data_IF_810793388677
#
_entry.id   IF_810793388677
#
_cell.length_a   1.000
_cell.length_b   1.000
_cell.length_c   1.000
_cell.angle_alpha   90.00
_cell.angle_beta   90.00
_cell.angle_gamma   90.00
#
_symmetry.space_group_name_H-M   'P 1'
#
loop_
_entity.id
_entity.type
_entity.pdbx_description
1 polymer ?
#
# COMPACT_ATOMS: atom_id res chain seq x y z
N UNK A 1 -12.28 11.17 -11.40
CA UNK A 1 -12.55 9.94 -12.18
C UNK A 1 -11.65 9.02 -10.95
N UNK A 2 -12.21 7.66 -11.21
CA UNK A 2 -11.24 6.37 -10.12
C UNK A 2 -10.11 5.88 -11.00
N UNK A 3 -9.16 5.37 -10.03
CA UNK A 3 -7.99 4.98 -10.55
C UNK A 3 -7.55 4.11 -9.33
N UNK A 4 -7.17 3.01 -9.66
CA UNK A 4 -6.39 1.99 -8.68
C UNK A 4 -4.79 2.27 -9.24
N UNK A 5 -3.76 2.20 -7.89
CA UNK A 5 -2.61 2.71 -7.65
C UNK A 5 -1.98 1.64 -6.88
N UNK A 6 -0.70 1.39 -7.60
CA UNK A 6 0.05 0.65 -7.03
C UNK A 6 1.44 1.35 -6.84
N UNK A 7 2.54 -0.08 -5.60
CA UNK A 7 3.66 1.15 -5.56
C UNK A 7 4.30 0.90 -6.65
N UNK A 8 5.39 2.26 -6.52
CA UNK A 8 6.41 2.49 -8.04
C UNK A 8 7.64 3.04 -7.96
N UNK A 9 8.51 2.82 -7.84
CA UNK A 9 10.30 3.15 -7.47
C UNK A 9 10.46 4.04 -8.72
N UNK A 10 9.67 4.26 -9.59
CA UNK A 10 10.19 5.39 -11.10
C UNK A 10 9.35 6.51 -10.91
N UNK A 11 10.23 8.35 -10.81
CA UNK A 11 9.06 8.94 -10.38
C UNK A 11 9.72 9.68 -11.83
N UNK A 12 8.62 10.62 -12.09
CA UNK A 12 8.78 11.51 -13.63
C UNK A 12 8.75 12.29 -12.77
N UNK A 13 9.76 13.49 -12.91
CA UNK A 13 9.85 14.63 -12.75
C UNK A 13 9.18 15.77 -13.04
N UNK A 14 8.30 15.47 -14.58
CA UNK A 14 7.61 16.46 -15.01
C UNK A 14 6.11 15.88 -14.94
N UNK A 15 6.07 15.03 -14.51
CA UNK A 15 4.69 14.52 -13.85
C UNK A 15 3.33 15.54 -13.45
N UNK A 16 2.35 16.19 -14.05
CA UNK A 16 1.48 17.26 -13.71
C UNK A 16 0.27 16.81 -13.10
N UNK A 17 -0.92 17.58 -12.71
CA UNK A 17 -2.16 17.26 -12.64
C UNK A 17 -2.39 16.27 -12.11
N UNK A 18 -3.53 15.12 -12.04
CA UNK A 18 -3.79 13.69 -11.71
C UNK A 18 -2.75 12.75 -12.10
N UNK A 19 -1.97 12.77 -13.05
CA UNK A 19 -0.53 12.14 -13.25
C UNK A 19 0.29 12.12 -12.10
N UNK A 20 0.60 13.28 -11.56
CA UNK A 20 1.43 14.02 -10.42
C UNK A 20 0.99 13.53 -9.28
N UNK A 21 -0.71 13.38 -9.03
CA UNK A 21 -1.43 12.99 -7.51
C UNK A 21 -1.16 11.01 -7.75
N UNK A 22 -1.41 10.68 -8.87
CA UNK A 22 -1.48 9.43 -9.06
C UNK A 22 0.31 8.30 -8.21
N UNK A 23 0.75 9.42 -9.34
CA UNK A 23 2.89 9.25 -8.51
C UNK A 23 2.87 9.47 -7.33
N UNK A 24 2.23 10.46 -6.54
CA UNK A 24 2.77 10.85 -4.98
C UNK A 24 1.83 9.47 -4.60
N UNK A 25 0.96 9.25 -4.74
CA UNK A 25 0.25 8.09 -3.81
C UNK A 25 0.45 6.74 -4.12
N UNK A 26 1.26 6.92 -5.63
CA UNK A 26 2.18 5.33 -5.78
C UNK A 26 3.66 5.45 -4.99
N UNK A 27 4.02 6.55 -4.45
CA UNK A 27 4.92 6.71 -3.75
C UNK A 27 5.07 6.41 -2.34
N UNK A 28 4.00 7.11 -2.29
CA UNK A 28 3.89 7.03 -0.58
C UNK A 28 3.85 5.41 -0.63
N UNK A 29 2.58 4.70 -1.23
CA UNK A 29 2.87 3.12 -0.93
C UNK A 29 4.15 2.33 -1.18
N UNK A 30 5.06 2.77 -2.14
CA UNK A 30 6.19 2.21 -1.89
C UNK A 30 6.85 2.50 -0.44
N UNK A 31 6.58 2.83 0.47
CA UNK A 31 7.07 3.41 1.85
C UNK A 31 6.84 2.34 2.43
N UNK A 32 5.18 1.54 2.69
CA UNK A 32 5.22 0.18 3.16
C UNK A 32 5.66 -1.00 3.01
N UNK A 33 6.64 -1.30 3.20
CA UNK A 33 6.95 -2.65 3.03
C UNK A 33 6.11 -3.69 4.13
N UNK A 34 5.41 -4.45 3.57
CA UNK A 34 5.02 -5.29 4.21
C UNK A 34 5.66 -7.15 4.56
N UNK A 35 6.65 -6.79 5.05
CA UNK A 35 7.57 -8.15 5.27
C UNK A 35 6.17 -8.71 6.21
N UNK A 36 5.71 -9.94 5.75
CA UNK A 36 5.34 -11.18 6.38
C UNK A 36 6.41 -12.10 6.68
N UNK A 37 6.89 -13.07 7.70
CA UNK A 37 7.89 -13.60 8.17
C UNK A 37 7.33 -15.15 6.82
N UNK A 38 8.02 -15.90 6.16
CA UNK A 38 7.37 -17.05 5.25
C UNK A 38 7.43 -18.19 6.21
N UNK A 39 6.48 -19.36 5.79
CA UNK A 39 6.05 -20.16 6.48
C UNK A 39 7.22 -20.73 7.14
N UNK A 40 8.07 -20.87 6.59
CA UNK A 40 9.50 -22.11 7.34
C UNK A 40 10.08 -20.97 8.52
N UNK A 41 10.25 -19.64 8.37
CA UNK A 41 10.76 -18.72 9.10
C UNK A 41 9.90 -18.38 10.49
N UNK A 42 8.62 -18.59 10.28
CA UNK A 42 7.32 -18.57 11.43
C UNK A 42 7.43 -19.89 12.16
N UNK A 43 7.64 -20.99 11.35
CA UNK A 43 7.86 -22.57 11.93
C UNK A 43 9.27 -22.56 12.90
N UNK A 44 10.20 -21.80 12.43
CA UNK A 44 11.28 -22.12 13.14
C UNK A 44 11.56 -21.18 14.27
N UNK A 45 10.87 -20.06 13.91
CA UNK A 45 10.87 -19.31 15.69
C UNK A 45 9.86 -19.28 16.91
N UNK A 46 8.75 -20.71 16.11
CA UNK A 46 7.18 -20.54 17.42
C UNK A 46 7.02 -19.66 17.38
N UNK A 47 6.76 -18.32 16.64
CA UNK A 47 6.20 -16.82 16.74
C UNK A 47 4.28 -17.70 16.65
N UNK A 48 3.71 -17.12 17.71
CA UNK A 48 2.46 -17.01 17.57
C UNK A 48 2.01 -16.48 16.39
N UNK A 49 1.19 -16.95 15.02
CA UNK A 49 1.09 -16.35 14.08
C UNK A 49 0.16 -15.31 14.54
N UNK A 50 0.82 -14.24 14.27
CA UNK A 50 0.08 -12.78 14.66
C UNK A 50 -0.59 -13.33 12.99
N UNK A 51 -2.24 -13.18 13.20
CA UNK A 51 -2.64 -13.44 12.44
C UNK A 51 -2.61 -12.29 11.14
N UNK A 52 -2.64 -12.63 9.74
CA UNK A 52 -2.19 -11.83 8.88
C UNK A 52 -3.25 -10.60 8.87
N UNK A 53 -4.66 -10.56 8.92
CA UNK A 53 -6.00 -9.38 9.18
C UNK A 53 -5.09 -8.61 10.17
N UNK A 54 -4.26 -8.65 11.11
CA UNK A 54 -3.54 -8.06 12.58
C UNK A 54 -2.76 -6.91 11.27
N UNK A 55 -1.88 -7.84 10.80
CA UNK A 55 -1.13 -7.02 10.05
C UNK A 55 -1.66 -5.44 8.95
N UNK A 56 -3.09 -6.85 8.12
CA UNK A 56 -3.25 -5.81 6.72
C UNK A 56 -4.35 -4.55 7.44
N UNK A 57 -4.35 -5.21 8.74
CA UNK A 57 -5.72 -3.43 9.70
C UNK A 57 -4.21 -2.91 9.93
N UNK A 58 -3.29 -2.74 10.61
CA UNK A 58 -2.73 -1.40 11.31
C UNK A 58 -2.07 -1.28 9.77
N UNK A 59 -1.83 -1.84 8.87
CA UNK A 59 -1.10 -0.85 7.58
C UNK A 59 -2.09 -0.50 7.13
N UNK A 60 -3.82 -1.29 7.27
CA UNK A 60 -4.60 0.04 6.00
C UNK A 60 -4.68 1.49 6.65
N UNK A 61 -5.06 1.20 8.02
CA UNK A 61 -4.89 2.51 8.65
C UNK A 61 -3.78 3.65 8.28
N UNK A 62 -2.55 3.08 8.34
CA UNK A 62 -1.40 3.66 8.08
C UNK A 62 -1.25 4.64 6.44
N UNK A 63 -2.03 3.96 5.80
CA UNK A 63 -1.90 3.78 4.36
C UNK A 63 -2.70 5.40 4.51
N UNK A 64 -4.01 4.77 4.73
CA UNK A 64 -4.90 5.95 4.93
C UNK A 64 -4.04 7.24 5.60
N UNK A 65 -4.04 7.25 6.74
CA UNK A 65 -3.22 8.75 7.11
C UNK A 65 -1.95 9.23 6.32
N UNK A 66 -1.24 8.19 5.47
CA UNK A 66 -0.32 8.99 5.31
C UNK A 66 -1.15 9.23 3.91
N UNK A 67 -1.78 9.03 2.99
CA UNK A 67 -2.40 9.61 1.89
C UNK A 67 -3.04 10.53 1.95
N UNK A 68 -3.94 10.31 3.43
CA UNK A 68 -4.61 11.87 3.69
C UNK A 68 -3.66 13.15 3.84
N UNK A 69 -2.86 13.01 5.14
CA UNK A 69 -1.66 13.51 5.22
C UNK A 69 -0.98 14.30 3.98
N UNK A 70 -0.26 13.72 2.86
CA UNK A 70 0.60 13.84 1.65
C UNK A 70 -0.22 14.41 0.79
N UNK A 71 -0.57 13.36 0.52
CA UNK A 71 -1.81 13.69 -0.75
C UNK A 71 -3.33 13.41 -0.73
N UNK A 72 -3.93 15.32 0.13
CA UNK A 72 -5.71 15.12 0.45
C UNK A 72 -6.10 15.24 -1.00
N UNK A 73 -5.69 15.34 -1.85
CA UNK A 73 -6.40 15.63 -3.62
C UNK A 73 -7.14 14.37 -4.02
N UNK A 74 -6.62 13.01 -3.65
CA UNK A 74 -6.73 11.49 -3.62
C UNK A 74 -7.55 11.28 -2.55
N UNK A 75 -8.73 11.02 -2.86
CA UNK A 75 -10.20 10.55 -1.57
C UNK A 75 -10.33 8.97 -2.28
N UNK A 76 -9.40 8.41 -0.50
CA UNK A 76 -9.38 6.97 -1.09
C UNK A 76 -10.93 6.02 -1.18
N UNK A 77 -11.44 5.38 -1.65
CA UNK A 77 -12.79 4.66 -1.72
C UNK A 77 -12.14 3.01 -1.28
N UNK A 78 -11.17 2.59 -1.34
CA UNK A 78 -10.70 1.16 -0.89
C UNK A 78 -9.31 0.67 -0.79
N UNK A 79 -8.95 -0.19 -0.22
CA UNK A 79 -7.64 -0.44 0.22
C UNK A 79 -7.35 -1.88 0.33
N UNK A 80 -6.82 -2.65 -1.17
CA UNK A 80 -6.62 -3.69 -0.76
C UNK A 80 -5.07 -4.18 -0.81
N UNK A 81 -4.76 -5.57 -0.81
CA UNK A 81 -3.67 -6.08 -0.93
C UNK A 81 -3.45 -7.25 -2.21
N UNK A 82 -2.40 -7.44 -2.72
CA UNK A 82 -2.14 -8.14 -3.73
C UNK A 82 -0.85 -9.39 -3.21
N UNK A 83 -0.86 -10.31 -3.45
CA UNK A 83 0.32 -11.13 -3.50
C UNK A 83 0.07 -12.59 -2.57
N UNK A 84 1.48 -12.81 -2.28
CA UNK A 84 1.39 -14.49 -1.79
C UNK A 84 1.65 -14.35 -0.20
N UNK A 85 0.68 -14.33 0.33
CA UNK A 85 1.35 -14.61 1.93
C UNK A 85 2.46 -15.54 2.34
N UNK A 86 2.17 -16.66 1.29
CA UNK A 86 3.22 -17.94 1.80
C UNK A 86 4.60 -17.33 1.49
N UNK A 87 5.41 -16.84 0.62
CA UNK A 87 6.42 -16.50 -0.15
C UNK A 87 6.40 -15.02 1.20
N UNK A 88 5.70 -14.38 1.80
CA UNK A 88 5.99 -13.66 2.31
C UNK A 88 5.97 -11.97 1.58
N UNK A 89 5.33 -11.84 0.67
CA UNK A 89 5.24 -10.71 -0.35
C UNK A 89 3.44 -10.48 -0.57
N UNK A 90 3.37 -9.50 0.10
CA UNK A 90 2.25 -8.55 -0.14
C UNK A 90 2.43 -7.01 -0.18
N UNK A 91 1.74 -6.52 -1.07
CA UNK A 91 2.34 -5.44 -1.57
C UNK A 91 0.27 -4.56 -1.74
N UNK A 92 0.11 -3.53 -0.81
CA UNK A 92 -1.14 -2.88 -0.96
C UNK A 92 -1.48 -1.67 -2.39
N UNK A 93 -3.01 -2.41 -2.64
CA UNK A 93 -3.42 -1.60 -4.02
C UNK A 93 -4.37 -0.55 -3.13
N UNK A 94 -4.19 0.70 -4.00
CA UNK A 94 -4.91 1.89 -3.48
C UNK A 94 -6.10 2.00 -4.68
N UNK A 95 -7.64 1.93 -4.28
CA UNK A 95 -8.47 3.26 -5.16
C UNK A 95 -8.69 4.34 -4.47
N UNK A 96 -8.65 5.23 -5.56
CA UNK A 96 -8.76 6.85 -5.59
C UNK A 96 -9.61 6.93 -6.71
N UNK A 97 -10.14 8.45 -5.87
CA UNK A 97 -11.19 9.43 -6.98
C UNK A 97 -10.21 10.91 -6.91
N UNK A 98 -9.32 11.15 -7.50
CA UNK A 98 -9.16 11.96 -8.18
C UNK A 98 -9.26 13.24 -8.98
N UNK A 99 -10.45 14.03 -8.63
CA UNK A 99 -11.18 15.51 -8.95
C UNK A 99 -10.14 15.89 -10.23
N UNK A 100 -10.63 16.23 -11.40
CA UNK A 100 -9.43 16.84 -12.57
C UNK A 100 -10.31 18.11 -12.69
#
# INVERSE_FOLDING_TARGET
MTHQVTAKSNIDFGATGVDEILQNVAYILSTFVMSYPDKRERDRKKELEVPFHFAKRRNTARIIDSIQRFEPRAVIIDVDYVGDVSKGKIEPIVKVIVNG
#
